data_IF_373206808227
#
_entry.id   IF_373206808227
#
_cell.length_a   1.000
_cell.length_b   1.000
_cell.length_c   1.000
_cell.angle_alpha   90.00
_cell.angle_beta   90.00
_cell.angle_gamma   90.00
#
_symmetry.space_group_name_H-M   'P 1'
#
loop_
_entity.id
_entity.type
_entity.pdbx_description
1 polymer ?
#
# COMPACT_ATOMS: atom_id res chain seq x y z
N UNK A 1 15.07 25.12 4.82
CA UNK A 1 14.14 24.81 3.98
C UNK A 1 12.61 24.65 4.39
N UNK A 2 11.77 25.10 4.42
CA UNK A 2 10.48 24.66 5.32
C UNK A 2 9.88 24.38 3.94
N UNK A 3 9.46 23.40 3.35
CA UNK A 3 8.77 22.70 2.05
C UNK A 3 7.02 22.75 2.52
N UNK A 4 6.38 23.46 1.88
CA UNK A 4 4.76 23.12 2.91
C UNK A 4 4.93 21.44 2.48
N UNK A 5 4.58 21.17 3.80
CA UNK A 5 4.15 19.78 4.00
C UNK A 5 2.98 19.27 3.68
N UNK A 6 2.00 19.07 2.39
CA UNK A 6 1.16 18.91 2.18
C UNK A 6 0.54 17.09 2.63
N UNK A 7 1.17 16.95 3.52
CA UNK A 7 1.52 15.28 4.03
C UNK A 7 0.31 14.81 4.57
N UNK A 8 -0.97 16.13 4.63
CA UNK A 8 -2.29 15.60 5.32
C UNK A 8 -2.25 15.05 6.75
N UNK A 9 -3.07 14.36 7.50
CA UNK A 9 -3.25 14.25 8.69
C UNK A 9 -2.92 12.24 8.53
N UNK A 10 -2.14 11.93 9.24
CA UNK A 10 -2.49 10.21 8.96
C UNK A 10 -3.86 9.78 9.71
N UNK A 11 -4.83 8.80 9.05
CA UNK A 11 -5.93 8.12 9.14
C UNK A 11 -5.39 7.11 10.72
N UNK A 12 -6.90 7.53 11.40
CA UNK A 12 -6.36 6.86 12.77
C UNK A 12 -6.91 5.04 12.66
N UNK A 13 -7.41 4.97 11.46
CA UNK A 13 -7.94 3.34 11.22
C UNK A 13 -7.92 2.77 10.38
N UNK A 14 -6.24 2.94 10.13
CA UNK A 14 -5.63 1.90 9.28
C UNK A 14 -5.45 0.49 10.01
N UNK A 15 -4.60 -0.10 9.48
CA UNK A 15 -4.48 -1.78 9.72
C UNK A 15 -6.07 -2.78 9.01
N UNK A 16 -5.65 -3.84 9.95
CA UNK A 16 -6.85 -5.09 9.72
C UNK A 16 -7.52 -4.79 10.76
N UNK A 17 -9.14 -4.75 10.05
CA UNK A 17 -10.09 -5.40 10.53
C UNK A 17 -10.99 -6.28 10.24
N UNK A 18 -11.23 -7.46 11.14
CA UNK A 18 -11.95 -8.00 10.17
C UNK A 18 -11.59 -9.31 9.32
N UNK A 19 -9.67 -9.26 9.11
CA UNK A 19 -9.24 -9.77 7.73
C UNK A 19 -9.48 -8.81 6.62
N UNK A 20 -9.98 -7.37 6.88
CA UNK A 20 -9.64 -6.88 5.63
C UNK A 20 -8.95 -5.16 6.18
N UNK A 21 -8.18 -5.15 4.93
CA UNK A 21 -7.79 -3.60 4.70
C UNK A 21 -9.11 -2.20 5.34
N UNK A 22 -8.55 -1.27 5.08
CA UNK A 22 -9.60 -0.17 4.86
C UNK A 22 -10.30 0.04 3.72
N UNK A 23 -11.21 0.14 3.68
CA UNK A 23 -12.39 0.80 2.44
C UNK A 23 -11.23 1.71 1.76
N UNK A 24 -11.27 1.77 0.07
CA UNK A 24 -10.78 3.26 -0.56
C UNK A 24 -12.02 3.72 -0.10
N UNK A 25 -11.50 5.12 -0.38
CA UNK A 25 -12.77 6.69 -0.24
C UNK A 25 -13.41 6.49 -2.00
N UNK A 26 -14.28 7.49 -2.06
CA UNK A 26 -14.57 7.72 -3.79
C UNK A 26 -13.71 8.57 -4.51
N UNK A 27 -12.36 9.05 -3.70
CA UNK A 27 -11.43 9.31 -4.55
C UNK A 27 -10.58 8.65 -5.45
N UNK A 28 -10.44 8.86 -6.40
CA UNK A 28 -9.30 8.17 -7.41
C UNK A 28 -8.18 7.73 -7.23
N UNK A 29 -7.61 8.23 -6.10
CA UNK A 29 -5.93 8.46 -5.49
C UNK A 29 -5.83 7.14 -4.51
N UNK A 30 -6.77 6.25 -4.56
CA UNK A 30 -6.89 4.96 -3.42
C UNK A 30 -7.35 3.79 -4.33
N UNK A 31 -5.95 2.86 -3.69
CA UNK A 31 -6.30 1.36 -4.58
C UNK A 31 -6.44 0.45 -3.71
N UNK A 32 -7.47 -0.58 -3.80
CA UNK A 32 -7.56 -1.97 -2.83
C UNK A 32 -7.91 -3.00 -3.52
N UNK A 33 -6.98 -4.12 -3.31
CA UNK A 33 -7.32 -5.52 -3.49
C UNK A 33 -8.68 -6.18 -3.31
N UNK A 34 -9.49 -5.59 -2.20
CA UNK A 34 -10.86 -5.76 -1.62
C UNK A 34 -11.68 -5.07 -2.45
N UNK A 35 -11.33 -3.99 -2.93
CA UNK A 35 -12.48 -3.60 -3.60
C UNK A 35 -13.04 -4.41 -4.21
N UNK A 36 -14.94 -4.04 -4.93
CA UNK A 36 -15.19 -4.94 -5.98
C UNK A 36 -14.52 -5.01 -7.63
N UNK A 37 -14.44 -5.90 -8.06
CA UNK A 37 -13.45 -6.08 -8.89
C UNK A 37 -14.65 -5.31 -10.49
N UNK A 38 -15.41 -5.05 -10.47
CA UNK A 38 -15.80 -3.83 -11.66
C UNK A 38 -15.80 -2.50 -11.10
N UNK A 39 -15.42 -1.88 -10.03
CA UNK A 39 -15.13 -0.84 -9.63
C UNK A 39 -13.06 -1.22 -10.20
N UNK A 40 -13.53 -0.43 -11.69
CA UNK A 40 -11.84 -0.56 -12.05
C UNK A 40 -10.93 0.35 -11.19
N UNK A 41 -11.59 1.31 -11.23
CA UNK A 41 -10.65 2.85 -10.90
C UNK A 41 -10.30 2.33 -9.11
N UNK A 42 -10.88 1.56 -8.32
CA UNK A 42 -10.12 1.41 -6.88
C UNK A 42 -9.81 -0.50 -6.83
N UNK A 43 -10.18 -1.23 -7.77
CA UNK A 43 -9.55 -2.17 -7.49
C UNK A 43 -7.99 -2.45 -8.28
N UNK A 44 -7.80 -2.97 -7.55
CA UNK A 44 -6.22 -3.83 -8.05
C UNK A 44 -5.67 -5.19 -7.77
N UNK A 45 -5.49 -6.06 -8.56
CA UNK A 45 -4.89 -7.19 -7.72
C UNK A 45 -4.22 -7.36 -6.96
N UNK A 46 -4.37 -8.41 -5.67
CA UNK A 46 -3.28 -8.55 -4.87
C UNK A 46 -2.35 -9.07 -5.25
N UNK A 47 -1.33 -9.84 -4.66
CA UNK A 47 0.18 -10.13 -4.90
C UNK A 47 -0.31 -11.51 -4.30
N UNK A 48 0.23 -12.10 -5.55
CA UNK A 48 0.10 -14.18 -5.31
C UNK A 48 1.76 -14.45 -4.33
N UNK A 49 0.84 -14.76 -3.40
CA UNK A 49 2.51 -15.92 -2.75
C UNK A 49 2.48 -17.11 -2.46
N UNK A 50 3.52 -17.91 -2.80
CA UNK A 50 3.55 -19.50 -1.67
C UNK A 50 4.09 -19.32 -0.89
N UNK A 51 4.86 -18.46 0.04
CA UNK A 51 5.29 -18.06 1.06
C UNK A 51 4.51 -18.30 2.13
N UNK A 52 5.21 -18.75 3.18
CA UNK A 52 4.42 -18.30 4.72
C UNK A 52 4.00 -16.50 4.93
N UNK A 53 3.03 -16.00 5.59
CA UNK A 53 2.73 -15.03 6.10
C UNK A 53 3.92 -13.89 6.38
N UNK A 54 4.84 -14.51 7.42
CA UNK A 54 5.49 -13.83 7.93
C UNK A 54 6.91 -13.19 6.94
N UNK A 55 6.90 -14.64 6.05
CA UNK A 55 7.92 -14.47 5.15
C UNK A 55 7.70 -13.54 4.07
N UNK A 56 6.26 -13.83 3.79
CA UNK A 56 5.98 -12.71 2.51
C UNK A 56 5.76 -11.43 3.11
N UNK A 57 5.77 -10.62 4.44
CA UNK A 57 5.82 -9.64 5.01
C UNK A 57 7.20 -9.64 5.37
N UNK A 58 8.02 -10.17 5.55
CA UNK A 58 9.45 -9.92 5.27
C UNK A 58 10.11 -9.20 3.85
N UNK A 59 9.81 -10.57 2.93
CA UNK A 59 10.05 -10.05 1.92
C UNK A 59 9.67 -8.90 1.69
N UNK A 60 8.24 -8.46 1.45
CA UNK A 60 7.92 -7.08 0.74
C UNK A 60 8.53 -5.60 2.08
N UNK A 61 8.69 -6.40 2.73
CA UNK A 61 9.51 -5.16 3.99
C UNK A 61 11.06 -4.37 3.87
N UNK A 62 11.96 -6.18 3.10
CA UNK A 62 13.14 -5.83 2.18
C UNK A 62 12.72 -4.74 1.18
N UNK A 63 12.31 -5.39 -0.20
CA UNK A 63 11.57 -4.32 -1.06
C UNK A 63 11.41 -3.09 -0.96
N UNK A 64 10.36 -3.09 -0.23
CA UNK A 64 9.86 -0.98 0.43
C UNK A 64 11.15 -0.52 1.05
N UNK A 65 11.92 -1.42 1.77
CA UNK A 65 13.22 -0.81 2.52
C UNK A 65 14.24 0.08 1.55
N UNK A 66 13.97 -0.74 0.19
CA UNK A 66 14.83 -0.41 -1.11
C UNK A 66 14.79 0.46 -1.77
N UNK A 67 13.07 1.05 -1.18
CA UNK A 67 12.44 2.05 -2.57
C UNK A 67 12.42 3.24 -2.00
N UNK A 68 12.96 4.84 -2.80
CA UNK A 68 13.17 5.73 -2.25
C UNK A 68 11.65 6.20 -1.56
N UNK A 69 11.94 7.20 -0.67
CA UNK A 69 11.23 7.97 0.38
C UNK A 69 9.82 7.24 0.85
N UNK A 70 10.56 6.16 1.13
CA UNK A 70 9.45 4.84 1.84
C UNK A 70 10.29 5.03 3.17
N UNK A 71 9.07 4.91 4.10
CA UNK A 71 8.88 4.62 5.84
C UNK A 71 8.00 3.32 6.21
N UNK A 72 8.44 2.59 7.00
CA UNK A 72 7.72 1.50 7.22
C UNK A 72 7.85 2.01 9.08
N UNK A 73 6.30 2.02 8.85
CA UNK A 73 5.29 2.36 10.29
C UNK A 73 5.16 1.33 11.19
N UNK A 74 5.14 0.42 10.88
CA UNK A 74 4.58 -0.80 11.31
C UNK A 74 4.59 -2.20 10.48
N UNK A 75 5.23 -2.89 11.12
CA UNK A 75 5.52 -4.35 10.57
C UNK A 75 5.33 -5.89 11.70
N UNK A 76 4.26 -6.74 11.08
CA UNK A 76 3.93 -8.15 12.07
C UNK A 76 4.22 -9.06 11.11
N UNK A 77 3.95 -9.86 11.73
CA UNK A 77 3.90 -11.22 10.93
C UNK A 77 3.19 -11.61 9.80
N UNK A 78 1.62 -10.68 9.78
CA UNK A 78 0.75 -10.87 8.81
C UNK A 78 0.61 -9.76 8.05
N UNK A 79 0.94 -8.38 8.33
CA UNK A 79 0.89 -6.66 8.26
C UNK A 79 2.16 -5.90 8.06
N UNK A 80 1.58 -5.19 7.17
CA UNK A 80 3.03 -4.19 6.93
C UNK A 80 2.33 -2.83 6.33
N UNK A 81 2.79 -1.68 7.33
CA UNK A 81 2.18 -0.50 6.27
C UNK A 81 3.24 0.24 6.76
N UNK A 82 3.28 1.45 5.27
CA UNK A 82 4.56 2.55 5.23
C UNK A 82 3.77 3.42 4.58
N UNK A 83 4.31 4.56 4.72
CA UNK A 83 4.28 5.68 4.28
C UNK A 83 5.26 5.99 2.74
N UNK A 84 5.08 6.39 1.63
CA UNK A 84 5.71 7.27 0.65
C UNK A 84 5.63 8.38 0.61
N UNK A 85 6.29 9.36 0.40
CA UNK A 85 6.19 10.75 0.50
C UNK A 85 6.79 11.21 -1.64
N UNK A 86 5.89 11.79 -1.80
CA UNK A 86 6.18 12.77 -3.51
C UNK A 86 7.59 13.30 -3.11
N UNK A 87 8.82 13.82 -4.13
CA UNK A 87 9.47 14.21 -4.43
C UNK A 87 9.55 15.84 -4.48
N UNK A 88 8.38 16.41 -4.91
CA UNK A 88 8.15 17.47 -5.24
C UNK A 88 7.08 18.34 -4.52
N UNK A 89 6.19 17.79 -3.52
CA UNK A 89 4.95 18.52 -3.20
C UNK A 89 4.74 17.89 -1.55
N UNK A 90 5.21 16.74 -0.93
CA UNK A 90 4.77 16.56 0.11
C UNK A 90 3.62 15.33 0.21
N UNK A 91 2.64 15.18 -0.68
CA UNK A 91 2.20 14.09 -0.53
C UNK A 91 2.47 13.18 0.34
N UNK A 92 1.93 12.18 1.25
CA UNK A 92 1.75 11.09 1.18
C UNK A 92 0.94 9.95 1.06
N UNK A 93 1.55 9.10 1.19
CA UNK A 93 0.39 8.38 0.60
C UNK A 93 0.60 6.74 1.54
N UNK A 94 -0.32 6.00 2.21
CA UNK A 94 -0.64 4.91 2.64
C UNK A 94 -0.63 3.66 2.02
N UNK A 95 0.03 2.94 2.67
CA UNK A 95 0.63 1.62 1.68
C UNK A 95 0.69 0.72 2.74
N UNK A 96 -0.94 -0.29 2.96
CA UNK A 96 -0.67 -1.38 3.22
C UNK A 96 -0.90 -2.55 2.94
N UNK A 97 -0.13 -3.65 3.66
CA UNK A 97 0.04 -5.06 3.41
C UNK A 97 -0.81 -6.07 4.15
N UNK A 98 -1.59 -7.25 3.53
CA UNK A 98 -2.50 -8.04 4.86
C UNK A 98 -1.96 -8.89 4.44
N UNK A 99 -0.86 -10.06 4.54
CA UNK A 99 -0.84 -11.49 4.05
C UNK A 99 -1.51 -12.12 4.88
N UNK A 100 -2.86 -12.83 4.74
CA UNK A 100 -3.80 -13.89 5.60
C UNK A 100 -3.95 -14.86 5.43
N UNK A 101 -4.67 -15.92 5.17
CA UNK A 101 -4.17 -17.50 5.42
C UNK A 101 -4.66 -17.98 3.82
N UNK A 102 -4.97 -16.80 2.88
CA UNK A 102 -5.47 -17.19 1.57
C UNK A 102 -4.37 -17.09 0.08
N UNK A 103 -3.40 -17.56 0.96
CA UNK A 103 -2.13 -17.21 -0.32
C UNK A 103 -1.62 -16.61 -1.62
N UNK A 104 -2.40 -15.44 -0.74
CA UNK A 104 -2.48 -14.12 -1.57
C UNK A 104 -2.09 -12.70 -0.33
N UNK A 105 -1.45 -11.98 -0.64
CA UNK A 105 -1.36 -10.87 0.04
C UNK A 105 -1.98 -9.62 -0.50
N UNK A 106 -3.22 -8.68 0.02
CA UNK A 106 -4.08 -8.54 0.23
C UNK A 106 -3.60 -6.67 -0.18
N UNK A 107 -3.86 -5.82 -0.61
CA UNK A 107 -2.80 -4.65 -0.33
C UNK A 107 -3.65 -3.16 -0.71
N UNK A 108 -3.84 -2.28 -0.06
CA UNK A 108 -4.14 -1.09 -0.01
C UNK A 108 -3.35 0.13 -0.41
N UNK A 109 -3.47 0.99 -0.98
CA UNK A 109 -2.45 2.36 -1.27
C UNK A 109 -3.47 3.58 -1.31
N UNK A 110 -3.46 4.66 -0.89
CA UNK A 110 -3.82 5.47 -0.30
C UNK A 110 -3.36 6.77 0.02
N UNK A 111 -3.76 7.89 -0.79
CA UNK A 111 -3.34 9.69 -0.47
C UNK A 111 -4.00 9.75 0.49
N UNK A 112 -3.34 10.98 1.31
CA UNK A 112 -3.69 11.71 2.48
C UNK A 112 -4.26 12.94 1.64
N UNK A 113 -3.83 13.36 0.98
CA UNK A 113 -4.78 14.59 0.25
C UNK A 113 -4.72 14.50 -1.32
N UNK A 114 -5.52 15.55 -1.56
CA UNK A 114 -5.92 15.67 -3.40
C UNK A 114 -6.78 14.84 -3.59
N UNK A 115 -7.37 15.35 -4.51
CA UNK A 115 -8.10 14.81 -5.70
C UNK A 115 -7.85 13.49 -6.56
N UNK A 116 -7.03 13.33 -7.15
CA UNK A 116 -5.99 12.31 -8.01
C UNK A 116 -4.48 12.22 -7.26
N UNK A 117 -3.95 11.10 -7.78
CA UNK A 117 -2.58 10.97 -7.82
C UNK A 117 -2.21 10.81 -9.04
N UNK A 118 -2.72 10.98 -10.20
CA UNK A 118 -2.89 10.64 -11.47
C UNK A 118 -2.19 8.69 -11.93
N UNK A 119 -2.58 7.88 -10.67
CA UNK A 119 -2.53 6.99 -11.08
C UNK A 119 -1.10 6.42 -10.26
N UNK A 120 -0.67 6.91 -9.48
CA UNK A 120 0.82 6.86 -8.33
C UNK A 120 0.80 5.58 -7.21
N UNK A 121 -0.51 5.88 -6.92
CA UNK A 121 -0.46 4.61 -6.08
C UNK A 121 -0.81 3.09 -6.81
N UNK A 122 -1.87 3.10 -7.85
CA UNK A 122 -1.46 1.80 -8.85
C UNK A 122 -0.21 1.31 -9.51
N UNK A 123 0.27 2.46 -9.88
CA UNK A 123 1.73 2.16 -10.65
C UNK A 123 2.59 1.80 -9.25
N UNK A 124 2.77 2.12 -7.74
CA UNK A 124 3.45 1.63 -7.07
C UNK A 124 3.36 0.63 -6.24
N UNK A 125 2.15 -0.23 -6.76
CA UNK A 125 1.58 -1.35 -6.28
C UNK A 125 1.98 -2.26 -7.25
N UNK A 126 1.83 -2.07 -8.09
CA UNK A 126 2.25 -2.89 -9.82
C UNK A 126 4.02 -3.07 -9.71
N UNK A 127 4.55 -1.91 -9.22
CA UNK A 127 6.18 -2.54 -9.06
C UNK A 127 6.44 -2.86 -8.15
N UNK A 128 5.88 -2.78 -6.88
CA UNK A 128 6.55 -3.46 -5.58
C UNK A 128 5.76 -5.00 -5.96
N UNK A 129 4.31 -5.53 -6.59
CA UNK A 129 4.35 -6.48 -6.76
C UNK A 129 5.12 -7.49 -8.05
N UNK A 130 5.74 -6.88 -8.81
CA UNK A 130 7.07 -7.13 -9.95
C UNK A 130 8.27 -7.58 -9.35
N UNK A 131 8.57 -6.54 -8.40
CA UNK A 131 9.93 -7.08 -7.39
C UNK A 131 9.72 -8.60 -6.75
N UNK A 132 8.30 -8.28 -5.64
CA UNK A 132 8.02 -9.69 -5.08
C UNK A 132 7.88 -10.65 -5.91
N UNK A 133 7.37 -10.91 -7.18
CA UNK A 133 7.15 -12.17 -7.99
C UNK A 133 8.48 -12.14 -8.25
N UNK A 134 10.13 -11.26 -8.71
CA UNK A 134 11.04 -11.70 -9.12
C UNK A 134 12.08 -12.06 -8.09
N UNK A 135 11.67 -11.50 -6.91
CA UNK A 135 12.35 -12.51 -5.85
C UNK A 135 11.87 -13.88 -5.03
N UNK A 136 10.47 -14.24 -5.65
CA UNK A 136 9.86 -14.76 -5.28
C UNK A 136 10.51 -16.43 -5.28
#
# INVERSE_FOLDING_TARGET
MSLFSFSGKRPDNLGVNQGKLLACPSTPNCVCSQADASDQEHFIEPIASNKAPGDAIAALKAIIEGMERSTINEATDTYLYAEFSSKLMGFVDDVEFYAGQSGVIQVRAAARLGKSDLGVNRKRVETIREQFQANS
#
